data_IF_987559856415
#
_entry.id   IF_987559856415
#
_cell.length_a   1.000
_cell.length_b   1.000
_cell.length_c   1.000
_cell.angle_alpha   90.00
_cell.angle_beta   90.00
_cell.angle_gamma   90.00
#
_symmetry.space_group_name_H-M   'P 1'
#
loop_
_entity.id
_entity.type
_entity.pdbx_description
1 polymer ?
#
# COMPACT_ATOMS: atom_id res chain seq x y z
N UNK A 1 20.73 29.83 25.63
CA UNK A 1 20.81 28.68 24.40
C UNK A 1 19.15 27.81 25.38
N UNK A 2 18.18 28.00 25.24
CA UNK A 2 16.81 27.20 25.24
C UNK A 2 16.93 25.65 24.68
N UNK A 3 17.36 24.89 25.56
CA UNK A 3 17.46 23.25 24.97
C UNK A 3 16.04 22.91 24.97
N UNK A 4 15.77 22.80 23.20
CA UNK A 4 14.41 22.67 22.73
C UNK A 4 14.60 20.66 23.29
N UNK A 5 13.82 20.51 24.07
CA UNK A 5 13.81 19.21 24.66
C UNK A 5 12.30 18.47 23.26
N UNK A 6 12.22 17.79 22.63
CA UNK A 6 11.87 17.88 21.22
C UNK A 6 11.17 15.83 21.79
N UNK A 7 9.59 15.67 22.12
CA UNK A 7 8.88 15.30 22.60
C UNK A 7 9.10 13.96 21.31
N UNK A 8 9.95 12.82 21.65
CA UNK A 8 9.74 11.58 20.80
C UNK A 8 8.61 10.90 21.09
N UNK A 9 8.51 10.31 20.41
CA UNK A 9 6.90 9.12 20.48
C UNK A 9 7.51 8.38 21.15
N UNK A 10 6.78 7.86 21.86
CA UNK A 10 6.88 6.66 22.96
C UNK A 10 7.05 5.14 22.10
N UNK A 11 7.58 4.27 23.05
CA UNK A 11 8.33 3.11 22.68
C UNK A 11 6.81 1.98 21.89
N UNK A 12 5.91 2.31 22.66
CA UNK A 12 4.59 1.74 22.36
C UNK A 12 4.36 2.50 20.99
N UNK A 13 4.05 3.57 20.87
CA UNK A 13 3.39 4.59 19.67
C UNK A 13 4.33 3.78 18.08
N UNK A 14 5.64 3.77 18.39
CA UNK A 14 6.55 3.12 17.49
C UNK A 14 6.27 1.75 17.12
N UNK A 15 6.23 0.85 17.68
CA UNK A 15 5.64 -0.54 17.77
C UNK A 15 4.31 -0.44 17.11
N UNK A 16 3.83 0.58 17.26
CA UNK A 16 2.22 0.17 16.68
C UNK A 16 2.52 0.88 15.21
N UNK A 17 2.87 2.15 15.22
CA UNK A 17 4.07 2.34 13.84
C UNK A 17 4.49 1.31 13.34
N UNK A 18 5.31 0.55 13.36
CA UNK A 18 5.49 -0.72 12.51
C UNK A 18 4.76 -1.85 12.28
N UNK A 19 4.37 -2.28 13.36
CA UNK A 19 2.98 -3.20 13.00
C UNK A 19 1.98 -2.70 11.96
N UNK A 20 1.49 -1.21 11.98
CA UNK A 20 0.91 -0.93 11.32
C UNK A 20 0.94 -0.79 9.33
N UNK A 21 2.34 -0.31 9.50
CA UNK A 21 3.20 -1.05 8.10
C UNK A 21 3.23 -2.06 7.71
N UNK A 22 3.76 -3.17 8.53
CA UNK A 22 3.88 -4.49 8.48
C UNK A 22 1.74 -5.09 7.78
N UNK A 23 1.08 -4.62 8.68
CA UNK A 23 0.02 -4.96 7.97
C UNK A 23 -0.06 -4.49 6.79
N UNK A 24 -0.63 -3.44 6.51
CA UNK A 24 -0.27 -2.38 4.92
C UNK A 24 0.06 -3.28 3.87
N UNK A 25 1.74 -3.41 4.35
CA UNK A 25 2.09 -3.61 3.11
C UNK A 25 1.64 -5.61 2.76
N UNK A 26 1.51 -6.32 3.97
CA UNK A 26 1.22 -7.70 3.56
C UNK A 26 -0.41 -7.41 3.05
N UNK A 27 -1.19 -7.20 3.43
CA UNK A 27 -2.65 -6.60 3.04
C UNK A 27 -3.07 -5.85 1.61
N UNK A 28 -2.11 -5.59 1.09
CA UNK A 28 -1.72 -4.67 -0.59
C UNK A 28 -1.02 -6.07 -1.26
N UNK A 29 0.07 -6.55 -1.01
CA UNK A 29 0.50 -7.66 -1.39
C UNK A 29 -0.64 -8.40 -1.77
N UNK A 30 -1.20 -9.13 -0.88
CA UNK A 30 -2.18 -10.29 -0.98
C UNK A 30 -3.70 -9.57 -1.47
N UNK A 31 -3.82 -8.44 -1.65
CA UNK A 31 -5.25 -7.59 -2.17
C UNK A 31 -4.52 -7.70 -4.06
N UNK A 32 -2.93 -7.37 -3.98
CA UNK A 32 -2.55 -7.46 -5.50
C UNK A 32 -2.38 -9.03 -6.41
N UNK A 33 -2.01 -9.99 -5.48
CA UNK A 33 -2.37 -11.40 -5.32
C UNK A 33 -3.88 -12.02 -5.90
N UNK A 34 -4.81 -11.39 -5.24
CA UNK A 34 -6.54 -11.47 -5.19
C UNK A 34 -6.93 -11.00 -6.80
N UNK A 35 -6.02 -9.91 -6.81
CA UNK A 35 -6.71 -9.46 -8.28
C UNK A 35 -6.05 -9.97 -9.44
N UNK A 36 -4.61 -10.25 -9.50
CA UNK A 36 -4.51 -11.11 -10.69
C UNK A 36 -5.27 -12.29 -10.68
N UNK A 37 -5.26 -13.08 -9.43
CA UNK A 37 -6.05 -14.33 -9.50
C UNK A 37 -7.13 -14.41 -10.02
N UNK A 38 -7.99 -13.45 -10.36
CA UNK A 38 -9.34 -12.98 -10.39
C UNK A 38 -9.24 -12.68 -11.82
N UNK A 39 -8.53 -12.37 -12.53
CA UNK A 39 -8.37 -11.99 -14.46
C UNK A 39 -8.14 -13.56 -14.46
N UNK A 40 -7.64 -14.40 -13.85
CA UNK A 40 -7.13 -15.89 -14.35
C UNK A 40 -5.45 -15.90 -14.73
N UNK A 41 -4.89 -15.24 -14.17
CA UNK A 41 -3.57 -14.88 -14.03
C UNK A 41 -2.99 -15.29 -13.03
N UNK A 42 -1.96 -16.29 -13.17
CA UNK A 42 -1.29 -16.86 -12.01
C UNK A 42 -1.78 -18.11 -11.05
N UNK A 43 -2.64 -19.21 -11.57
CA UNK A 43 -3.59 -19.49 -11.05
C UNK A 43 -2.94 -20.79 -10.93
N UNK A 44 -1.83 -21.40 -12.06
CA UNK A 44 -1.17 -22.21 -11.68
C UNK A 44 0.58 -22.23 -12.08
N UNK A 45 1.39 -23.00 -11.63
CA UNK A 45 2.67 -22.96 -11.86
C UNK A 45 3.14 -23.01 -13.05
N UNK A 46 2.14 -23.56 -13.57
CA UNK A 46 3.03 -24.53 -15.47
C UNK A 46 2.43 -22.87 -16.40
N UNK A 47 1.63 -22.29 -16.17
CA UNK A 47 1.66 -21.13 -17.20
C UNK A 47 2.44 -19.89 -16.70
N UNK A 48 3.20 -19.25 -17.43
CA UNK A 48 3.85 -18.22 -17.76
C UNK A 48 3.17 -17.49 -18.84
N UNK A 49 2.82 -16.51 -17.68
CA UNK A 49 2.05 -14.88 -18.93
C UNK A 49 3.29 -13.56 -19.02
N UNK A 50 2.78 -13.34 -20.26
CA UNK A 50 4.04 -12.69 -20.71
C UNK A 50 3.05 -10.86 -20.26
N UNK A 51 3.93 -10.12 -19.97
CA UNK A 51 3.61 -9.09 -19.82
C UNK A 51 2.45 -7.87 -20.42
N UNK A 52 2.16 -8.37 -22.06
CA UNK A 52 1.09 -7.71 -22.55
C UNK A 52 -0.03 -9.03 -22.42
N UNK A 53 0.26 -9.12 -22.45
CA UNK A 53 -1.23 -10.77 -21.45
C UNK A 53 -1.63 -10.15 -20.31
N UNK A 54 -1.15 -9.82 -19.72
CA UNK A 54 -1.12 -9.16 -18.26
C UNK A 54 -1.84 -8.15 -18.06
N UNK A 55 -1.10 -6.92 -18.91
CA UNK A 55 -2.14 -5.61 -19.60
C UNK A 55 -3.13 -6.07 -19.73
N UNK A 56 -3.31 -6.71 -21.16
CA UNK A 56 -4.86 -7.21 -21.61
C UNK A 56 -5.69 -7.01 -20.58
N UNK A 57 -5.19 -8.44 -19.58
CA UNK A 57 -6.65 -9.36 -19.05
C UNK A 57 -6.84 -8.19 -18.02
N UNK A 58 -6.18 -7.50 -17.77
CA UNK A 58 -6.14 -6.21 -16.65
C UNK A 58 -6.81 -5.27 -16.94
N UNK A 59 -6.83 -5.04 -18.70
CA UNK A 59 -7.33 -3.80 -18.84
C UNK A 59 -6.47 -2.22 -19.05
N UNK A 60 -5.04 -2.64 -18.50
CA UNK A 60 -4.50 -1.54 -17.67
C UNK A 60 -3.81 -0.61 -18.69
N UNK A 61 -4.55 0.92 -18.54
CA UNK A 61 -4.18 1.81 -19.66
C UNK A 61 -2.18 1.78 -20.01
N UNK A 62 -1.58 2.89 -20.95
CA UNK A 62 -0.27 2.94 -20.38
C UNK A 62 0.34 3.32 -19.92
N UNK A 63 -0.42 4.68 -18.87
CA UNK A 63 -0.40 5.29 -17.71
C UNK A 63 -0.43 4.51 -16.69
N UNK A 64 -0.59 3.40 -16.10
CA UNK A 64 -0.57 2.42 -15.61
C UNK A 64 -0.04 0.89 -15.63
N UNK A 65 0.57 0.87 -17.19
CA UNK A 65 1.64 -0.25 -16.79
C UNK A 65 3.29 -0.20 -16.15
N UNK A 66 3.36 1.05 -15.49
CA UNK A 66 4.77 1.42 -14.74
C UNK A 66 4.07 0.74 -13.13
N UNK A 67 3.34 0.61 -12.66
CA UNK A 67 2.46 0.74 -11.44
C UNK A 67 2.15 -1.06 -11.62
N UNK A 68 1.77 -1.70 -12.53
CA UNK A 68 1.64 -3.14 -12.95
C UNK A 68 3.18 -3.76 -12.64
N UNK A 69 4.08 -3.12 -13.66
CA UNK A 69 5.73 -3.95 -13.43
C UNK A 69 6.12 -3.76 -11.82
N UNK A 70 5.88 -2.69 -11.01
CA UNK A 70 6.15 -2.44 -9.67
C UNK A 70 5.20 -3.66 -9.01
N UNK A 71 3.96 -3.90 -9.29
CA UNK A 71 3.40 -5.09 -8.32
C UNK A 71 4.08 -6.36 -9.01
N UNK A 72 4.32 -6.73 -9.86
CA UNK A 72 4.81 -8.06 -10.79
C UNK A 72 6.36 -8.00 -9.91
N UNK A 73 7.13 -7.07 -9.81
CA UNK A 73 8.63 -6.87 -9.27
C UNK A 73 7.80 -7.55 -7.75
N UNK A 74 6.94 -6.26 -7.00
CA UNK A 74 7.14 -6.85 -5.60
C UNK A 74 6.50 -8.17 -5.05
N UNK A 75 5.52 -8.57 -5.96
CA UNK A 75 5.65 -10.27 -5.92
C UNK A 75 6.41 -11.09 -6.37
N UNK A 76 7.37 -11.08 -7.12
CA UNK A 76 8.61 -11.66 -7.59
C UNK A 76 9.81 -11.48 -6.29
N UNK A 77 10.09 -10.36 -5.62
CA UNK A 77 10.61 -9.81 -4.52
C UNK A 77 10.40 -11.15 -3.35
N UNK A 78 9.20 -11.19 -3.13
CA UNK A 78 8.59 -12.09 -1.90
C UNK A 78 8.52 -13.53 -2.61
N UNK A 79 9.05 -13.75 -3.53
CA UNK A 79 8.92 -15.09 -4.16
C UNK A 79 7.54 -15.91 -4.75
N UNK A 80 6.58 -15.39 -4.70
CA UNK A 80 5.71 -15.60 -5.44
C UNK A 80 5.44 -15.04 -6.53
N UNK A 81 6.21 -14.90 -7.44
CA UNK A 81 6.38 -14.90 -8.86
C UNK A 81 7.47 -15.19 -9.13
N UNK A 82 7.85 -15.77 -10.45
CA UNK A 82 9.37 -15.96 -10.50
C UNK A 82 9.49 -15.29 -12.09
N UNK A 83 10.77 -14.45 -12.30
CA UNK A 83 10.30 -13.72 -13.85
C UNK A 83 11.60 -14.45 -14.94
N UNK A 84 10.90 -14.61 -15.87
CA UNK A 84 11.39 -15.39 -16.72
C UNK A 84 11.69 -14.55 -18.37
N UNK A 85 12.67 -13.44 -18.29
CA UNK A 85 13.16 -12.72 -19.86
C UNK A 85 11.53 -11.52 -19.14
N UNK A 86 10.88 -11.67 -20.29
CA UNK A 86 9.58 -10.91 -20.44
C UNK A 86 7.89 -11.37 -20.00
N UNK A 87 8.15 -12.44 -19.12
CA UNK A 87 7.04 -13.44 -19.04
C UNK A 87 6.95 -13.68 -17.39
N UNK A 88 6.55 -14.01 -16.59
CA UNK A 88 6.70 -14.59 -15.42
C UNK A 88 5.19 -15.70 -14.81
N UNK A 89 5.74 -16.06 -13.77
CA UNK A 89 4.52 -17.53 -13.23
C UNK A 89 4.88 -17.60 -11.85
N UNK A 90 3.56 -17.82 -11.52
CA UNK A 90 3.85 -18.53 -10.10
C UNK A 90 4.42 -19.43 -9.42
N UNK A 91 5.04 -19.37 -8.14
CA UNK A 91 5.24 -20.80 -7.51
C UNK A 91 4.34 -21.48 -6.95
N UNK A 92 3.60 -20.95 -6.12
CA UNK A 92 2.17 -21.24 -5.93
C UNK A 92 0.93 -20.80 -6.38
N UNK A 93 -0.16 -21.32 -6.95
CA UNK A 93 -1.33 -20.77 -7.18
C UNK A 93 -1.67 -19.28 -6.27
N UNK A 94 -1.91 -17.92 -6.77
CA UNK A 94 -2.03 -16.90 -6.10
C UNK A 94 -3.16 -16.64 -5.24
N UNK A 95 -4.02 -17.70 -5.39
CA UNK A 95 -5.18 -17.79 -4.93
C UNK A 95 -5.33 -19.14 -3.31
N UNK A 96 -3.99 -19.20 -3.51
CA UNK A 96 -3.43 -19.92 -1.60
C UNK A 96 -2.55 -18.96 -1.17
N UNK A 97 -2.20 -17.64 -1.85
CA UNK A 97 -1.55 -16.25 -0.96
C UNK A 97 -2.54 -16.24 0.57
N UNK A 98 -2.26 -16.48 1.55
CA UNK A 98 -2.39 -16.51 3.11
C UNK A 98 -3.16 -14.58 3.14
N UNK A 99 -4.25 -14.39 3.81
CA UNK A 99 -4.31 -13.38 4.89
C UNK A 99 -3.37 -13.00 5.57
N UNK A 100 -3.06 -11.46 6.31
CA UNK A 100 -2.46 -11.03 6.72
C UNK A 100 -2.93 -11.67 8.34
N UNK A 101 -2.16 -12.83 9.09
CA UNK A 101 -2.32 -13.32 10.25
C UNK A 101 -2.55 -12.35 11.58
N UNK A 102 -1.83 -11.47 11.10
CA UNK A 102 -1.86 -10.41 12.55
C UNK A 102 -3.53 -9.05 12.29
N UNK A 103 -3.99 -9.08 13.01
CA UNK A 103 -4.67 -8.18 13.00
C UNK A 103 -4.35 -6.74 12.47
N UNK A 104 -5.15 -5.83 11.54
CA UNK A 104 -4.42 -4.41 11.68
C UNK A 104 -4.70 -3.40 13.00
N UNK A 105 -3.56 -2.73 13.45
CA UNK A 105 -3.74 -2.24 15.19
C UNK A 105 -5.04 -1.17 14.77
N UNK A 106 -5.42 -0.36 15.70
CA UNK A 106 -7.06 0.07 16.21
C UNK A 106 -6.68 1.43 16.20
N UNK A 107 -5.93 1.73 16.48
CA UNK A 107 -5.70 3.20 16.66
C UNK A 107 -6.79 4.23 15.59
N UNK A 108 -6.62 5.64 15.53
CA UNK A 108 -7.48 5.70 14.15
C UNK A 108 -7.45 6.39 13.27
N UNK A 109 -6.19 6.31 13.57
CA UNK A 109 -4.64 6.96 12.08
C UNK A 109 -4.80 5.26 11.03
N UNK A 110 -4.19 4.29 12.22
CA UNK A 110 -4.26 3.05 11.67
C UNK A 110 -5.52 2.50 10.77
N UNK A 111 -6.31 2.34 11.47
CA UNK A 111 -8.05 1.70 10.59
C UNK A 111 -8.30 2.57 9.61
N UNK A 112 -8.00 4.35 9.62
CA UNK A 112 -8.36 5.15 8.55
C UNK A 112 -7.37 4.69 7.07
N UNK A 113 -6.29 3.98 7.58
CA UNK A 113 -4.88 3.64 6.37
C UNK A 113 -5.76 2.54 6.18
N UNK A 114 -6.03 1.55 6.65
CA UNK A 114 -6.31 0.31 6.15
C UNK A 114 -8.18 -0.03 5.68
N UNK A 115 -8.84 1.16 6.17
CA UNK A 115 -10.02 1.51 5.12
C UNK A 115 -9.59 1.70 3.75
N UNK A 116 -9.28 2.94 3.70
CA UNK A 116 -8.31 3.32 2.25
C UNK A 116 -7.77 1.95 1.51
N UNK A 117 -7.23 1.08 2.35
CA UNK A 117 -6.50 0.42 1.31
C UNK A 117 -7.08 -0.58 0.71
N UNK A 118 -8.27 -0.94 1.74
CA UNK A 118 -9.25 -1.68 1.25
C UNK A 118 -10.33 -1.06 -0.06
N UNK A 119 -10.30 0.10 0.39
CA UNK A 119 -11.46 0.76 -0.72
C UNK A 119 -10.35 0.82 -2.33
N UNK A 120 -8.80 1.03 -2.23
CA UNK A 120 -8.35 0.85 -3.19
C UNK A 120 -8.31 -0.25 -3.96
N UNK A 121 -8.36 -1.60 -2.78
CA UNK A 121 -7.64 -2.95 -2.94
C UNK A 121 -9.35 -3.26 -3.94
N UNK A 122 -10.40 -3.14 -3.33
CA UNK A 122 -11.98 -3.08 -4.01
C UNK A 122 -12.05 -2.44 -5.40
N UNK A 123 -11.15 -1.31 -6.05
CA UNK A 123 -11.00 -0.71 -6.91
C UNK A 123 -9.92 -0.93 -7.77
N UNK A 124 -9.15 -1.81 -7.84
CA UNK A 124 -8.22 -1.92 -8.59
C UNK A 124 -8.79 -2.20 -10.36
N UNK A 125 -9.25 -2.78 -10.65
CA UNK A 125 -10.31 -3.03 -11.89
C UNK A 125 -10.53 -1.65 -12.47
N UNK A 126 -11.11 -0.57 -11.97
CA UNK A 126 -11.58 0.54 -12.12
C UNK A 126 -10.69 1.79 -12.33
N UNK A 127 -9.66 1.40 -11.36
CA UNK A 127 -8.15 2.30 -11.38
C UNK A 127 -7.29 2.02 -12.81
N UNK A 128 -7.43 0.45 -12.38
CA UNK A 128 -6.05 0.14 -14.21
C UNK A 128 -7.34 0.22 -15.37
N UNK A 129 -8.28 0.43 -15.43
CA UNK A 129 -9.11 0.83 -16.71
C UNK A 129 -9.40 2.08 -16.72
N UNK A 130 -9.17 3.12 -15.53
CA UNK A 130 -9.01 4.32 -15.75
C UNK A 130 -10.64 5.13 -16.01
N UNK A 131 -11.30 3.79 -15.38
CA UNK A 131 -12.95 4.40 -14.85
C UNK A 131 -12.91 5.40 -13.41
N UNK A 132 -11.88 4.85 -12.50
CA UNK A 132 -11.70 5.47 -11.31
C UNK A 132 -10.11 6.64 -11.40
N UNK A 133 -10.21 8.04 -10.74
CA UNK A 133 -8.88 8.37 -10.53
C UNK A 133 -8.78 8.26 -9.64
N UNK A 134 -7.18 7.64 -9.19
CA UNK A 134 -6.34 7.72 -8.15
C UNK A 134 -6.73 8.96 -6.45
N UNK A 135 -6.65 10.41 -7.42
CA UNK A 135 -7.16 11.11 -6.57
C UNK A 135 -8.74 11.41 -6.08
N UNK A 136 -9.62 10.72 -6.81
CA UNK A 136 -10.81 10.78 -6.06
C UNK A 136 -11.18 9.91 -4.89
N UNK A 137 -10.18 8.96 -4.98
CA UNK A 137 -9.67 7.58 -3.75
C UNK A 137 -9.50 8.60 -2.47
N UNK A 138 -7.77 9.65 -2.85
CA UNK A 138 -7.23 10.14 -2.20
C UNK A 138 -7.77 11.12 -1.06
N UNK A 139 -8.56 11.95 -1.95
CA UNK A 139 -9.56 13.35 -1.57
C UNK A 139 -11.04 12.77 -1.00
N UNK A 140 -11.54 11.47 -1.35
CA UNK A 140 -12.94 11.15 -0.70
C UNK A 140 -13.21 11.47 0.73
N UNK A 141 -13.64 12.55 0.93
CA UNK A 141 -13.89 12.98 2.58
C UNK A 141 -13.77 11.69 3.69
N UNK A 142 -14.70 11.05 3.54
CA UNK A 142 -14.70 9.59 4.12
C UNK A 142 -13.63 8.42 4.55
N UNK A 143 -12.09 9.27 3.96
CA UNK A 143 -11.33 8.27 4.11
C UNK A 143 -10.25 9.37 4.67
N UNK A 144 -10.45 10.06 5.43
CA UNK A 144 -9.61 10.84 6.44
C UNK A 144 -7.86 10.58 6.58
N UNK A 145 -7.61 9.59 5.05
CA UNK A 145 -6.12 9.38 5.13
C UNK A 145 -5.03 10.35 4.53
N UNK A 146 -5.38 11.49 4.54
CA UNK A 146 -4.64 12.44 4.04
C UNK A 146 -4.10 12.95 6.00
N UNK A 147 -5.47 12.87 6.56
CA UNK A 147 -4.63 13.23 8.28
C UNK A 147 -4.23 12.06 8.60
N UNK A 148 -4.05 11.08 8.03
CA UNK A 148 -3.70 9.61 9.00
C UNK A 148 -2.51 9.84 9.00
N UNK A 149 -2.06 10.07 7.49
CA UNK A 149 -1.08 10.01 6.84
C UNK A 149 0.54 11.42 7.76
N UNK A 150 -0.29 12.82 7.23
CA UNK A 150 0.21 13.60 7.64
C UNK A 150 0.51 14.07 8.94
N UNK A 151 -0.72 13.92 9.75
CA UNK A 151 -1.00 14.79 11.09
C UNK A 151 -0.63 13.88 12.60
N UNK A 152 -2.05 12.87 11.90
CA UNK A 152 -2.75 11.60 13.07
C UNK A 152 -1.30 10.91 13.05
N UNK A 153 -0.40 10.20 12.50
CA UNK A 153 0.53 8.79 13.08
C UNK A 153 1.60 9.80 13.75
N UNK A 154 2.15 8.30 14.91
CA UNK A 154 3.06 9.06 15.51
C UNK A 154 4.46 10.04 15.48
N UNK A 155 4.56 9.58 13.80
CA UNK A 155 6.26 10.29 13.15
C UNK A 155 5.58 11.80 12.67
N UNK A 156 4.73 11.80 12.18
CA UNK A 156 4.30 13.20 11.30
C UNK A 156 3.85 14.09 12.88
N UNK A 157 3.14 13.41 13.76
CA UNK A 157 2.40 14.24 14.61
C UNK A 157 4.37 14.88 15.50
N UNK A 158 5.33 14.60 15.84
CA UNK A 158 6.49 14.39 16.52
C UNK A 158 6.97 15.78 15.73
N UNK A 159 7.19 15.12 13.76
CA UNK A 159 7.62 16.64 13.03
C UNK A 159 6.96 17.38 12.91
N UNK A 160 5.75 17.66 12.87
CA UNK A 160 4.79 19.01 13.04
C UNK A 160 4.84 19.48 14.12
N UNK A 161 5.52 18.91 15.64
CA UNK A 161 5.44 19.80 16.39
C UNK A 161 6.77 20.33 16.40
N UNK A 162 8.01 19.57 16.09
CA UNK A 162 8.82 19.83 16.03
C UNK A 162 9.05 21.72 15.05
N UNK A 163 8.43 21.34 13.58
CA UNK A 163 8.33 21.98 12.69
C UNK A 163 7.69 23.26 13.60
N UNK A 164 6.81 23.32 14.45
CA UNK A 164 5.87 24.32 15.02
C UNK A 164 6.90 25.06 15.79
N UNK A 165 7.76 24.26 16.83
CA UNK A 165 8.54 25.22 17.75
C UNK A 165 9.49 25.54 17.10
N UNK A 166 10.34 25.52 16.30
CA UNK A 166 11.28 25.74 14.96
C UNK A 166 10.34 26.95 14.88
N UNK A 167 9.42 27.47 13.97
CA UNK A 167 9.21 28.18 13.52
C UNK A 167 8.62 29.30 14.57
N UNK A 168 8.06 29.23 15.50
CA UNK A 168 8.14 29.78 16.99
C UNK A 168 9.23 30.69 17.06
N UNK A 169 10.36 29.49 17.72
CA UNK A 169 11.78 30.26 17.78
C UNK A 169 12.10 31.28 16.76
N UNK A 170 11.75 31.55 15.39
CA UNK A 170 11.84 32.57 14.15
C UNK A 170 11.39 33.56 14.06
N UNK A 171 10.22 33.44 14.99
CA UNK A 171 9.34 34.83 14.77
C UNK A 171 9.68 35.30 16.21
N UNK A 172 10.16 34.92 17.25
CA UNK A 172 10.77 35.78 18.50
C UNK A 172 11.56 36.74 18.54
#
# INVERSE_FOLDING_TARGET
LTQLALPLPEQAQLDELEATWRWLEARALQGIAATLNRHGLFTTPEIAHRFSAIVQALSAQASHQRLLRQWLQCLTEREWLIREGESWRCRIPLSEIPEPQEACPQSQWSQALAQYLETCIARHDALFSGQCSPLELLFNEQHRVTDALYRDNPASACLNRYTAQIAALCSA
#
